data_IF_031322006760
#
_entry.id   IF_031322006760
#
_cell.length_a   1.000
_cell.length_b   1.000
_cell.length_c   1.000
_cell.angle_alpha   90.00
_cell.angle_beta   90.00
_cell.angle_gamma   90.00
#
_symmetry.space_group_name_H-M   'P 1'
#
loop_
_entity.id
_entity.type
_entity.pdbx_description
1 polymer ?
#
# COMPACT_ATOMS: atom_id res chain seq x y z
N UNK A 1 7.96 -13.74 9.01
CA UNK A 1 7.03 -12.37 8.42
C UNK A 1 6.66 -12.20 7.06
N UNK A 2 5.26 -12.48 6.47
CA UNK A 2 4.83 -12.74 5.33
C UNK A 2 4.36 -11.19 4.70
N UNK A 3 4.51 -11.02 3.34
CA UNK A 3 4.62 -9.51 2.78
C UNK A 3 3.17 -9.76 2.66
N UNK A 4 2.16 -8.05 2.45
CA UNK A 4 1.06 -7.15 1.73
C UNK A 4 0.57 -7.66 1.67
N UNK A 5 -0.91 -9.01 2.10
CA UNK A 5 -1.89 -9.04 1.49
C UNK A 5 -2.28 -9.29 2.75
N UNK A 6 -3.60 -7.91 2.96
CA UNK A 6 -4.62 -8.16 3.96
C UNK A 6 -5.55 -9.05 3.49
N UNK A 7 -5.85 -9.50 2.30
CA UNK A 7 -6.90 -10.34 2.02
C UNK A 7 -6.53 -10.90 0.93
N UNK A 8 -6.34 -12.37 1.19
CA UNK A 8 -6.12 -13.51 -0.01
C UNK A 8 -7.42 -14.69 0.03
N UNK A 9 -7.85 -14.57 -0.93
CA UNK A 9 -9.08 -15.45 -1.73
C UNK A 9 -8.41 -16.95 -2.02
N UNK A 10 -8.65 -18.02 -1.31
CA UNK A 10 -7.96 -19.21 -1.91
C UNK A 10 -9.23 -19.88 -2.63
N UNK A 11 -8.78 -20.43 -3.97
CA UNK A 11 -9.91 -21.07 -4.23
C UNK A 11 -9.45 -22.18 -5.01
N UNK A 12 -10.19 -23.69 -4.05
CA UNK A 12 -9.94 -25.34 -4.17
C UNK A 12 -11.41 -25.69 -5.38
N UNK A 13 -10.60 -26.51 -6.41
CA UNK A 13 -11.82 -26.53 -7.65
C UNK A 13 -11.73 -28.50 -7.14
N UNK A 14 -10.96 -29.31 -6.76
CA UNK A 14 -11.00 -30.27 -6.30
C UNK A 14 -10.47 -31.05 -5.05
N UNK A 15 -10.76 -32.39 -5.04
CA UNK A 15 -10.36 -33.00 -3.03
C UNK A 15 -9.16 -33.21 -2.59
N UNK A 16 -8.33 -33.12 -3.37
CA UNK A 16 -6.71 -32.71 -3.35
C UNK A 16 -6.20 -31.50 -3.91
N UNK A 17 -7.17 -30.45 -4.26
CA UNK A 17 -6.86 -29.32 -3.90
C UNK A 17 -7.83 -28.47 -2.59
N UNK A 18 -8.75 -28.90 -2.29
CA UNK A 18 -8.86 -28.91 -1.30
C UNK A 18 -7.74 -29.08 0.47
N UNK A 19 -7.77 -30.17 0.39
CA UNK A 19 -6.53 -30.49 1.16
C UNK A 19 -5.29 -29.60 1.24
N UNK A 20 -4.74 -28.59 -0.04
CA UNK A 20 -3.78 -28.18 -0.28
C UNK A 20 -4.51 -26.51 0.42
N UNK A 21 -5.51 -26.32 -0.06
CA UNK A 21 -6.54 -25.34 -0.08
C UNK A 21 -6.33 -25.00 2.08
N UNK A 22 -6.50 -25.86 2.48
CA UNK A 22 -6.71 -25.98 3.92
C UNK A 22 -5.49 -25.83 4.73
N UNK A 23 -4.20 -26.23 4.26
CA UNK A 23 -2.95 -25.86 4.77
C UNK A 23 -2.39 -24.34 4.46
N UNK A 24 -2.57 -23.96 3.41
CA UNK A 24 -2.47 -22.54 2.95
C UNK A 24 -3.38 -21.42 3.59
N UNK A 25 -4.59 -22.15 4.18
CA UNK A 25 -5.72 -21.25 5.08
C UNK A 25 -4.89 -21.33 6.53
N UNK A 26 -4.58 -21.57 7.02
CA UNK A 26 -4.03 -21.88 8.02
C UNK A 26 -2.36 -20.99 8.17
N UNK A 27 -1.77 -21.13 7.15
CA UNK A 27 -0.34 -19.83 6.95
C UNK A 27 -1.03 -18.53 6.88
N UNK A 28 -2.03 -18.26 5.64
CA UNK A 28 -2.57 -17.39 5.59
C UNK A 28 -3.92 -16.89 6.55
N UNK A 29 -3.47 -15.89 7.58
CA UNK A 29 -4.76 -15.46 8.69
C UNK A 29 -5.51 -14.67 8.37
N UNK A 30 -5.25 -14.00 7.08
CA UNK A 30 -6.19 -13.16 6.90
C UNK A 30 -6.51 -13.42 5.34
N UNK A 31 -6.85 -14.90 5.13
CA UNK A 31 -7.45 -15.44 3.84
C UNK A 31 -8.91 -16.13 3.95
N UNK A 32 -9.57 -16.30 2.76
CA UNK A 32 -10.98 -16.90 2.51
C UNK A 32 -10.75 -18.03 2.01
N UNK A 33 -11.07 -19.41 2.13
CA UNK A 33 -11.31 -20.42 1.48
C UNK A 33 -12.50 -20.95 0.99
N UNK A 34 -12.57 -20.92 -0.42
CA UNK A 34 -13.57 -21.25 -1.36
C UNK A 34 -13.72 -22.99 -1.58
N UNK A 35 -14.69 -23.95 -1.69
CA UNK A 35 -14.65 -24.93 -1.67
C UNK A 35 -15.90 -25.64 -2.50
N UNK A 36 -15.65 -26.51 -3.31
CA UNK A 36 -16.76 -27.00 -4.25
C UNK A 36 -17.92 -27.57 -2.75
N UNK A 37 -19.45 -27.28 -2.84
CA UNK A 37 -20.22 -27.62 -2.00
C UNK A 37 -20.21 -29.26 -2.02
N UNK A 38 -20.54 -30.18 -2.76
CA UNK A 38 -20.28 -31.71 -3.06
C UNK A 38 -18.96 -32.39 -1.90
N UNK A 39 -18.13 -32.03 -1.91
CA UNK A 39 -16.52 -31.68 -1.27
C UNK A 39 -16.80 -31.62 -0.09
N UNK A 40 -17.40 -30.29 0.36
CA UNK A 40 -17.79 -30.25 1.42
C UNK A 40 -18.32 -31.28 2.53
N UNK A 41 -19.35 -31.43 1.71
CA UNK A 41 -20.59 -32.29 2.23
C UNK A 41 -19.70 -33.50 2.30
N UNK A 42 -18.77 -34.19 1.52
CA UNK A 42 -18.07 -35.72 1.90
C UNK A 42 -17.07 -35.40 3.08
N UNK A 43 -16.24 -34.72 3.43
CA UNK A 43 -15.08 -33.99 4.57
C UNK A 43 -15.70 -34.01 5.40
N UNK A 44 -17.05 -33.43 5.97
CA UNK A 44 -17.64 -33.42 6.95
C UNK A 44 -18.04 -34.40 7.55
N UNK A 45 -18.46 -35.14 5.89
CA UNK A 45 -19.93 -36.65 6.63
C UNK A 45 -18.72 -37.69 7.14
N UNK A 46 -17.28 -37.95 6.61
CA UNK A 46 -16.60 -38.25 7.33
C UNK A 46 -15.70 -38.33 8.53
N UNK A 47 -15.94 -37.17 9.19
CA UNK A 47 -15.16 -36.94 10.96
C UNK A 47 -15.79 -37.48 11.66
N UNK A 48 -17.13 -38.28 11.91
CA UNK A 48 -17.81 -38.76 12.49
C UNK A 48 -18.33 -38.13 13.55
N UNK A 49 -18.54 -36.47 13.82
CA UNK A 49 -19.00 -35.49 14.41
C UNK A 49 -20.24 -34.30 14.23
N UNK A 50 -21.28 -35.22 13.12
CA UNK A 50 -22.11 -34.31 13.46
C UNK A 50 -23.57 -35.21 13.84
N UNK A 51 -23.61 -34.20 14.51
CA UNK A 51 -25.50 -34.16 14.96
C UNK A 51 -25.93 -33.49 13.92
N UNK A 52 -27.07 -33.84 13.83
CA UNK A 52 -27.86 -32.91 12.29
C UNK A 52 -28.10 -31.87 12.32
N UNK A 53 -26.98 -30.47 12.72
CA UNK A 53 -27.49 -29.21 12.53
C UNK A 53 -27.53 -29.14 11.38
N UNK A 54 -29.19 -28.71 11.24
CA UNK A 54 -29.66 -28.54 9.69
C UNK A 54 -28.97 -27.00 9.31
N UNK A 55 -27.97 -26.46 9.24
CA UNK A 55 -27.58 -25.32 9.45
C UNK A 55 -26.21 -25.66 8.32
N UNK A 56 -26.29 -25.08 7.18
CA UNK A 56 -25.06 -25.43 6.18
C UNK A 56 -23.59 -24.19 6.52
N UNK A 57 -23.58 -24.73 7.90
CA UNK A 57 -22.71 -23.35 8.21
C UNK A 57 -21.03 -24.08 8.61
N UNK A 58 -20.16 -23.92 7.38
CA UNK A 58 -19.05 -23.55 7.22
C UNK A 58 -18.25 -22.71 8.41
N UNK A 59 -16.58 -23.60 9.07
CA UNK A 59 -16.33 -23.01 10.01
C UNK A 59 -15.80 -21.48 9.55
N UNK A 60 -15.68 -20.38 10.43
CA UNK A 60 -15.44 -18.89 10.26
C UNK A 60 -14.51 -18.67 9.22
N UNK A 61 -14.48 -17.88 7.99
CA UNK A 61 -13.49 -17.87 6.70
C UNK A 61 -13.60 -18.76 5.91
N UNK A 62 -14.15 -20.32 5.97
CA UNK A 62 -14.23 -21.05 4.95
C UNK A 62 -15.59 -21.03 4.10
N UNK A 63 -16.01 -21.32 2.64
CA UNK A 63 -17.35 -21.01 1.98
C UNK A 63 -17.59 -22.09 0.97
N UNK A 64 -18.72 -22.15 0.41
CA UNK A 64 -19.06 -23.26 -0.54
C UNK A 64 -19.09 -22.40 -1.64
N UNK A 65 -18.37 -22.83 -2.59
CA UNK A 65 -18.80 -22.41 -4.41
C UNK A 65 -20.45 -22.34 -4.84
N UNK A 66 -21.00 -23.22 -3.99
CA UNK A 66 -22.42 -23.70 -4.77
C UNK A 66 -22.51 -23.64 -5.82
N UNK A 67 -21.84 -24.38 -6.63
CA UNK A 67 -21.63 -24.46 -8.18
C UNK A 67 -21.43 -23.56 -9.02
N UNK A 68 -21.01 -22.08 -8.31
CA UNK A 68 -21.10 -21.12 -9.41
C UNK A 68 -19.24 -20.00 -8.97
N UNK A 69 -18.58 -21.16 -9.27
CA UNK A 69 -17.21 -20.90 -9.63
C UNK A 69 -16.92 -19.44 -10.43
N UNK A 70 -17.09 -19.06 -11.44
CA UNK A 70 -17.34 -18.11 -12.13
C UNK A 70 -17.66 -16.86 -10.90
N UNK A 71 -18.98 -16.44 -10.21
CA UNK A 71 -18.96 -15.81 -8.95
C UNK A 71 -17.59 -15.73 -8.13
N UNK A 72 -17.50 -16.56 -7.87
CA UNK A 72 -16.39 -16.85 -6.81
C UNK A 72 -15.27 -15.97 -7.48
N UNK A 73 -15.08 -16.15 -8.89
CA UNK A 73 -13.72 -15.43 -9.24
C UNK A 73 -13.80 -13.94 -9.81
N UNK A 74 -15.00 -13.71 -9.49
CA UNK A 74 -15.21 -12.76 -9.92
C UNK A 74 -15.70 -11.79 -8.41
N UNK A 75 -16.08 -12.38 -7.54
CA UNK A 75 -15.91 -11.95 -6.35
C UNK A 75 -14.44 -11.54 -5.76
N UNK A 76 -13.16 -12.47 -6.09
CA UNK A 76 -12.54 -12.48 -5.30
C UNK A 76 -11.81 -11.47 -6.11
N UNK A 77 -11.41 -11.09 -7.43
CA UNK A 77 -11.15 -10.04 -7.82
C UNK A 77 -11.69 -8.66 -7.87
N UNK A 78 -12.51 -8.55 -7.42
CA UNK A 78 -12.80 -7.47 -6.59
C UNK A 78 -12.76 -6.79 -5.52
N UNK A 79 -12.65 -8.15 -4.16
CA UNK A 79 -12.65 -7.91 -2.83
C UNK A 79 -11.74 -8.29 -2.24
N UNK A 80 -10.26 -9.16 -2.90
CA UNK A 80 -9.21 -9.54 -2.46
C UNK A 80 -8.02 -9.12 -2.79
N UNK A 81 -6.52 -8.68 -2.64
CA UNK A 81 -5.66 -7.86 -3.44
C UNK A 81 -4.69 -9.18 -3.85
N UNK A 82 -4.80 -10.55 -3.22
CA UNK A 82 -4.25 -12.09 -3.80
C UNK A 82 -5.20 -13.24 -4.19
N UNK A 83 -5.00 -13.90 -4.93
CA UNK A 83 -5.77 -15.01 -5.41
C UNK A 83 -5.08 -16.23 -5.68
N UNK A 84 -4.97 -17.17 -5.05
CA UNK A 84 -5.09 -18.54 -5.39
C UNK A 84 -5.77 -19.66 -5.85
N UNK A 85 -5.39 -19.83 -6.77
CA UNK A 85 -6.46 -21.25 -7.67
C UNK A 85 -5.72 -22.57 -7.45
N UNK A 86 -6.40 -23.63 -6.82
CA UNK A 86 -6.00 -24.90 -6.67
C UNK A 86 -6.73 -25.62 -7.53
N UNK A 87 -6.05 -25.59 -8.84
CA UNK A 87 -6.57 -26.68 -10.18
C UNK A 87 -5.75 -26.72 -11.30
N UNK A 88 -6.51 -27.50 -12.33
CA UNK A 88 -5.90 -26.90 -13.78
C UNK A 88 -6.14 -25.40 -14.41
N UNK A 89 -4.70 -25.55 -14.40
CA UNK A 89 -4.36 -23.50 -16.08
C UNK A 89 -5.50 -23.24 -16.14
N UNK A 90 -5.98 -24.34 -17.37
CA UNK A 90 -7.04 -23.41 -17.86
C UNK A 90 -8.31 -23.90 -17.69
N UNK A 91 -8.60 -24.12 -15.81
CA UNK A 91 -10.16 -23.86 -15.38
C UNK A 91 -9.84 -22.47 -14.97
N UNK A 92 -8.76 -21.97 -14.00
CA UNK A 92 -8.42 -20.85 -13.48
C UNK A 92 -8.57 -19.87 -15.00
N UNK A 93 -7.63 -20.04 -15.75
CA UNK A 93 -7.79 -18.64 -16.91
C UNK A 93 -9.29 -18.64 -17.36
N UNK A 94 -10.26 -19.60 -17.97
CA UNK A 94 -11.21 -19.36 -18.29
C UNK A 94 -12.25 -18.58 -16.92
N UNK A 95 -12.29 -19.19 -15.75
CA UNK A 95 -12.78 -18.19 -14.43
C UNK A 95 -12.91 -17.00 -14.55
N UNK A 96 -11.51 -16.30 -15.01
CA UNK A 96 -10.95 -15.23 -14.80
C UNK A 96 -11.14 -14.39 -15.78
N UNK A 97 -10.56 -14.89 -16.92
CA UNK A 97 -10.51 -14.18 -18.34
C UNK A 97 -11.88 -12.86 -18.37
N UNK A 98 -13.18 -13.40 -18.15
CA UNK A 98 -14.09 -12.15 -18.73
C UNK A 98 -14.08 -10.98 -17.45
N UNK A 99 -13.46 -11.06 -16.65
CA UNK A 99 -13.38 -9.85 -15.91
C UNK A 99 -12.08 -9.16 -15.43
N UNK A 100 -11.10 -9.28 -16.07
CA UNK A 100 -9.77 -9.18 -16.27
C UNK A 100 -10.11 -7.43 -16.48
N UNK A 101 -9.39 -6.62 -15.77
CA UNK A 101 -9.08 -5.16 -16.63
C UNK A 101 -7.42 -5.16 -16.83
N UNK A 102 -6.64 -4.78 -16.00
CA UNK A 102 -5.48 -4.86 -16.34
C UNK A 102 -4.80 -5.04 -15.49
N UNK A 103 -3.54 -4.98 -15.94
CA UNK A 103 -2.02 -5.74 -14.75
C UNK A 103 -1.65 -4.15 -13.82
N UNK A 104 -2.81 -3.48 -13.82
CA UNK A 104 -2.32 -2.30 -12.55
C UNK A 104 -3.43 -2.04 -12.11
N UNK A 105 -4.37 -2.64 -12.04
CA UNK A 105 -5.87 -2.85 -11.04
C UNK A 105 -5.87 -4.21 -10.50
N UNK A 106 -5.86 -5.34 -11.82
CA UNK A 106 -6.14 -6.68 -11.05
C UNK A 106 -5.07 -6.80 -10.11
N UNK A 107 -5.90 -8.21 -8.95
CA UNK A 107 -4.76 -8.12 -8.19
C UNK A 107 -3.82 -9.50 -8.99
N UNK A 108 -2.65 -9.88 -7.77
CA UNK A 108 -2.04 -11.07 -8.12
C UNK A 108 -2.47 -12.13 -7.96
N UNK A 109 -2.18 -13.15 -9.04
CA UNK A 109 -3.08 -14.23 -9.11
C UNK A 109 -2.29 -15.33 -9.29
N UNK A 110 -1.83 -16.54 -8.51
CA UNK A 110 -1.34 -18.15 -8.42
C UNK A 110 -2.45 -18.72 -8.94
N UNK A 111 -1.74 -19.78 -9.73
CA UNK A 111 -2.58 -21.38 -9.62
C UNK A 111 -1.36 -22.23 -9.44
N UNK A 112 -2.09 -23.22 -8.49
CA UNK A 112 -1.08 -24.34 -7.92
C UNK A 112 -1.93 -25.47 -8.71
N UNK A 113 -1.46 -26.81 -9.15
CA UNK A 113 -1.20 -27.86 -9.37
C UNK A 113 -2.15 -28.41 -7.88
N UNK A 114 -3.14 -29.80 -8.24
CA UNK A 114 -3.92 -30.22 -7.22
C UNK A 114 -2.50 -30.64 -6.46
N UNK A 115 -1.62 -31.48 -6.83
CA UNK A 115 -0.22 -31.99 -5.75
C UNK A 115 0.52 -30.73 -5.16
N UNK A 116 0.24 -30.00 -5.60
CA UNK A 116 1.40 -29.14 -5.16
C UNK A 116 2.82 -28.75 -5.72
N UNK A 117 2.93 -29.23 -6.46
CA UNK A 117 4.39 -29.04 -7.18
C UNK A 117 4.58 -27.92 -7.83
N UNK A 118 4.05 -27.18 -8.45
CA UNK A 118 4.15 -26.07 -9.28
C UNK A 118 3.16 -25.13 -8.54
N UNK A 119 3.68 -23.53 -8.66
CA UNK A 119 3.33 -22.38 -7.97
C UNK A 119 3.27 -21.58 -9.26
N UNK A 120 2.35 -21.09 -9.69
CA UNK A 120 2.43 -20.41 -11.11
C UNK A 120 1.88 -19.15 -10.89
N UNK A 121 2.79 -17.99 -11.03
CA UNK A 121 2.35 -16.87 -11.25
C UNK A 121 1.25 -16.57 -12.48
N UNK A 122 -0.18 -16.32 -12.63
CA UNK A 122 -0.53 -15.95 -13.89
C UNK A 122 -0.75 -14.32 -14.10
N UNK A 123 -1.01 -13.64 -12.99
CA UNK A 123 -1.35 -12.15 -13.08
C UNK A 123 -0.66 -11.09 -12.20
N UNK A 124 -0.76 -10.21 -12.84
CA UNK A 124 -0.16 -9.16 -12.13
C UNK A 124 1.55 -9.18 -11.25
N UNK A 125 2.30 -9.76 -11.65
CA UNK A 125 3.62 -10.36 -10.97
C UNK A 125 4.45 -8.99 -10.23
N UNK A 126 3.94 -7.61 -10.70
CA UNK A 126 4.73 -6.14 -9.86
C UNK A 126 3.77 -5.82 -9.11
N UNK A 127 2.91 -5.26 -9.70
CA UNK A 127 1.74 -4.15 -8.64
C UNK A 127 0.86 -4.78 -7.63
N UNK A 128 0.20 -5.99 -8.51
CA UNK A 128 -0.62 -6.58 -7.49
C UNK A 128 0.10 -7.88 -6.79
N UNK A 129 0.75 -7.94 -7.15
CA UNK A 129 2.09 -8.48 -6.51
C UNK A 129 2.03 -10.40 -6.31
N UNK A 130 1.90 -10.70 -7.89
CA UNK A 130 1.70 -11.86 -8.21
C UNK A 130 3.00 -12.72 -8.10
N UNK A 131 3.81 -12.27 -8.02
CA UNK A 131 5.16 -12.99 -8.20
C UNK A 131 6.17 -13.59 -6.63
N UNK A 132 5.58 -12.20 -5.99
CA UNK A 132 6.30 -12.74 -4.28
C UNK A 132 5.08 -13.58 -3.61
N UNK A 133 3.41 -13.96 -4.06
CA UNK A 133 2.62 -15.00 -3.74
C UNK A 133 3.16 -15.63 -4.15
N UNK A 134 3.64 -16.19 -5.58
CA UNK A 134 4.03 -17.41 -5.97
C UNK A 134 5.10 -18.06 -5.13
N UNK A 135 6.12 -17.15 -5.06
CA UNK A 135 7.34 -17.23 -4.11
C UNK A 135 7.03 -18.21 -2.71
N UNK A 136 6.03 -17.06 -1.68
CA UNK A 136 5.59 -17.22 -1.16
C UNK A 136 5.21 -19.01 -0.74
N UNK A 137 3.66 -18.89 -1.52
CA UNK A 137 2.98 -19.91 -1.50
C UNK A 137 3.76 -21.18 -2.16
N UNK A 138 4.30 -21.22 -2.61
CA UNK A 138 5.73 -22.38 -2.91
C UNK A 138 6.96 -22.94 -2.20
N UNK A 139 6.91 -22.02 -0.97
CA UNK A 139 7.84 -21.74 -0.01
C UNK A 139 6.99 -22.65 1.10
N UNK A 140 5.76 -22.28 1.49
CA UNK A 140 4.53 -22.58 1.98
C UNK A 140 4.68 -24.27 1.85
N UNK A 141 4.08 -24.58 0.83
CA UNK A 141 3.58 -25.88 0.48
C UNK A 141 5.29 -27.01 -0.31
N UNK A 142 6.28 -26.42 -0.27
CA UNK A 142 7.41 -26.74 -0.93
C UNK A 142 7.26 -26.48 -2.53
N UNK A 143 6.54 -26.15 -3.02
CA UNK A 143 6.36 -26.08 -4.10
C UNK A 143 7.52 -25.45 -5.22
N UNK A 144 7.67 -25.47 -6.36
CA UNK A 144 8.34 -24.79 -7.76
C UNK A 144 7.52 -23.84 -7.66
N UNK A 145 8.41 -22.52 -7.30
CA UNK A 145 7.26 -21.12 -7.74
C UNK A 145 7.73 -21.62 -9.55
N UNK A 146 7.33 -20.74 -10.70
CA UNK A 146 7.68 -20.40 -11.59
C UNK A 146 6.90 -19.09 -12.26
N UNK A 147 8.26 -18.03 -12.24
CA UNK A 147 7.69 -16.78 -12.63
C UNK A 147 8.12 -16.24 -14.25
N UNK A 148 7.70 -15.79 -14.98
CA UNK A 148 7.90 -15.73 -16.20
C UNK A 148 8.03 -14.41 -16.53
N UNK A 149 8.09 -13.09 -15.73
CA UNK A 149 8.01 -12.02 -16.59
C UNK A 149 9.53 -11.28 -16.34
N UNK A 150 10.19 -11.00 -17.99
CA UNK A 150 10.96 -10.64 -18.29
C UNK A 150 11.95 -9.65 -17.43
N UNK A 151 11.10 -8.65 -17.03
CA UNK A 151 12.36 -7.75 -15.73
C UNK A 151 12.47 -8.50 -14.46
N UNK A 152 11.88 -9.30 -14.33
CA UNK A 152 11.91 -10.23 -12.82
C UNK A 152 13.00 -11.06 -13.41
N UNK A 153 13.28 -12.25 -14.38
CA UNK A 153 14.05 -13.07 -14.80
C UNK A 153 15.25 -12.36 -15.25
N UNK A 154 14.92 -10.75 -15.53
CA UNK A 154 16.66 -10.09 -15.57
C UNK A 154 16.79 -9.27 -14.61
N UNK A 155 16.49 -9.36 -13.32
CA UNK A 155 16.74 -9.29 -11.94
C UNK A 155 16.97 -7.08 -11.87
N UNK A 156 16.11 -7.19 -12.58
CA UNK A 156 15.66 -5.66 -12.97
C UNK A 156 14.63 -5.06 -12.45
N UNK A 157 15.12 -4.30 -11.20
CA UNK A 157 13.85 -2.91 -10.35
C UNK A 157 13.21 -1.93 -11.42
N UNK A 158 12.22 -2.48 -12.14
CA UNK A 158 10.88 -1.11 -12.44
C UNK A 158 10.10 -0.43 -11.58
N UNK A 159 9.74 0.83 -12.38
CA UNK A 159 8.60 1.68 -11.09
C UNK A 159 7.83 1.16 -10.36
N UNK A 160 6.94 0.40 -11.50
CA UNK A 160 5.86 -0.62 -10.94
C UNK A 160 6.26 -1.77 -9.99
N UNK A 161 7.28 -1.56 -10.00
CA UNK A 161 7.87 -3.13 -9.15
C UNK A 161 8.03 -2.12 -7.69
N UNK A 162 8.70 -0.94 -7.48
CA UNK A 162 9.43 -0.15 -6.90
C UNK A 162 8.49 -0.37 -5.89
N UNK A 163 7.31 0.28 -6.83
CA UNK A 163 5.95 0.79 -6.30
C UNK A 163 5.20 -0.13 -5.54
N UNK A 164 5.19 -1.07 -5.89
CA UNK A 164 4.80 -2.43 -4.97
C UNK A 164 5.54 -2.10 -3.55
N UNK A 165 7.03 -2.88 -4.05
CA UNK A 165 7.65 -3.02 -2.73
C UNK A 165 8.11 -1.77 -1.60
N UNK A 166 7.32 -0.33 -2.11
CA UNK A 166 7.78 0.49 -1.34
C UNK A 166 6.01 1.25 -1.05
N UNK A 167 5.12 0.82 -1.28
CA UNK A 167 3.37 1.05 -1.20
C UNK A 167 3.55 2.16 -1.72
N UNK A 168 4.17 2.36 -2.90
CA UNK A 168 3.80 3.85 -3.30
C UNK A 168 2.63 3.46 -4.52
N UNK A 169 2.07 4.89 -5.16
CA UNK A 169 1.04 5.13 -5.50
C UNK A 169 1.64 5.32 -7.10
N UNK A 170 1.26 5.25 -8.13
CA UNK A 170 1.02 6.06 -9.59
C UNK A 170 0.55 7.08 -9.74
N UNK A 171 0.51 8.16 -10.04
CA UNK A 171 -0.83 9.00 -10.13
C UNK A 171 -1.73 8.70 -11.22
N UNK A 172 -3.06 8.64 -10.62
CA UNK A 172 -4.20 8.18 -11.66
C UNK A 172 -4.11 8.76 -13.13
N UNK A 173 -3.45 10.00 -13.11
CA UNK A 173 -3.48 10.52 -14.98
C UNK A 173 -2.59 10.26 -15.17
N UNK A 174 -1.52 9.73 -14.95
CA UNK A 174 -0.19 8.88 -15.67
C UNK A 174 -0.72 7.86 -16.79
N UNK A 175 -0.42 8.65 -17.56
CA UNK A 175 -0.70 7.62 -19.33
C UNK A 175 0.25 5.93 -19.13
N UNK A 176 -0.78 4.96 -19.27
CA UNK A 176 -0.15 3.98 -18.79
C UNK A 176 0.95 3.45 -20.38
N UNK A 177 1.31 4.48 -21.35
CA UNK A 177 2.27 4.29 -22.54
C UNK A 177 3.45 4.38 -21.90
N UNK A 178 3.97 5.51 -20.50
CA UNK A 178 4.90 6.09 -20.16
C UNK A 178 5.61 4.63 -19.38
N UNK A 179 4.68 4.39 -18.70
CA UNK A 179 4.81 2.87 -17.63
C UNK A 179 5.97 2.30 -18.54
N UNK A 180 4.58 1.84 -19.95
CA UNK A 180 5.00 0.50 -20.59
C UNK A 180 6.89 1.04 -21.44
N UNK A 181 6.87 2.44 -22.07
CA UNK A 181 8.23 2.46 -22.51
C UNK A 181 9.61 3.00 -21.19
N UNK A 182 9.36 3.00 -20.12
CA UNK A 182 10.08 2.87 -18.88
C UNK A 182 10.12 1.85 -18.59
N UNK A 183 9.71 0.78 -19.30
CA UNK A 183 9.59 -1.08 -18.55
C UNK A 183 10.60 -1.54 -19.36
N UNK A 184 10.28 -0.90 -20.84
CA UNK A 184 11.05 -1.98 -22.08
C UNK A 184 12.38 -0.73 -21.49
N UNK A 185 12.72 -0.16 -21.62
CA UNK A 185 14.27 0.97 -21.55
C UNK A 185 14.81 -0.19 -20.56
N UNK A 186 14.36 -0.06 -19.17
CA UNK A 186 14.86 -0.90 -18.08
C UNK A 186 15.35 -2.25 -18.58
N UNK A 187 14.35 -3.08 -19.13
CA UNK A 187 15.00 -4.30 -19.72
C UNK A 187 15.61 -3.83 -20.56
N UNK A 188 16.14 -3.43 -21.74
CA UNK A 188 17.09 -3.44 -22.70
C UNK A 188 17.87 -2.41 -22.11
N UNK A 189 17.99 -2.35 -20.53
CA UNK A 189 19.55 -1.87 -20.46
C UNK A 189 19.67 -0.31 -20.93
N UNK A 190 18.51 0.27 -21.27
CA UNK A 190 18.88 1.86 -21.88
C UNK A 190 18.63 2.99 -20.60
N UNK A 191 19.18 4.21 -20.51
CA UNK A 191 19.25 4.96 -19.44
C UNK A 191 17.97 5.56 -19.18
N UNK A 192 17.73 6.04 -17.78
CA UNK A 192 16.55 6.17 -17.34
C UNK A 192 16.94 7.01 -15.86
N UNK A 193 16.79 7.97 -15.70
CA UNK A 193 17.10 9.09 -14.39
C UNK A 193 16.35 8.84 -13.11
N UNK A 194 16.35 8.41 -12.52
CA UNK A 194 15.56 8.32 -10.94
C UNK A 194 15.98 9.08 -9.59
N UNK A 195 14.99 10.03 -9.12
CA UNK A 195 14.92 11.03 -8.34
C UNK A 195 14.21 10.62 -7.35
N UNK A 196 14.84 10.91 -5.46
CA UNK A 196 14.24 10.82 -5.13
C UNK A 196 13.98 12.51 -4.08
N UNK A 197 13.34 12.96 -3.41
CA UNK A 197 12.75 14.42 -2.51
C UNK A 197 13.81 13.89 -2.26
N UNK A 198 14.91 15.29 -1.01
CA UNK A 198 15.06 14.83 0.13
C UNK A 198 14.57 14.77 1.48
N UNK A 199 13.60 15.62 1.23
CA UNK A 199 12.19 16.07 2.38
C UNK A 199 11.51 14.59 2.84
N UNK A 200 12.04 13.60 1.41
CA UNK A 200 11.21 11.99 2.51
C UNK A 200 12.01 11.54 3.18
N UNK A 201 13.37 12.01 2.92
CA UNK A 201 14.71 11.08 3.40
C UNK A 201 14.94 11.94 4.88
N UNK A 202 15.24 12.83 4.93
CA UNK A 202 15.95 13.62 5.77
C UNK A 202 15.25 13.90 7.04
N UNK A 203 15.23 13.60 8.20
CA UNK A 203 14.20 14.00 9.65
C UNK A 203 15.40 15.12 9.94
N UNK A 204 15.31 16.31 10.58
CA UNK A 204 16.32 17.17 10.93
C UNK A 204 16.88 16.23 12.11
N UNK A 205 16.11 15.09 12.87
CA UNK A 205 17.06 14.71 14.64
C UNK A 205 17.84 13.07 14.70
N UNK A 206 17.93 12.56 13.28
CA UNK A 206 18.21 11.57 13.13
C UNK A 206 20.13 11.97 12.83
N UNK A 207 20.57 11.04 13.62
CA UNK A 207 22.02 11.87 13.91
C UNK A 207 22.79 10.64 12.38
N UNK A 208 22.58 10.84 11.53
CA UNK A 208 23.09 10.52 10.46
C UNK A 208 24.71 11.08 9.96
N UNK A 209 25.49 10.08 9.11
CA UNK A 209 26.56 10.96 8.84
C UNK A 209 27.15 11.66 7.47
N UNK A 210 26.73 13.17 8.39
CA UNK A 210 27.18 14.61 7.27
C UNK A 210 28.14 14.28 6.21
N UNK A 211 29.33 13.16 6.83
CA UNK A 211 30.65 12.88 5.76
C UNK A 211 30.10 12.73 4.30
N UNK A 212 28.60 11.91 4.19
CA UNK A 212 27.87 11.08 2.72
C UNK A 212 27.10 12.54 2.05
N UNK A 213 27.68 13.77 2.49
CA UNK A 213 27.01 15.09 2.11
C UNK A 213 28.21 15.43 0.94
N UNK A 214 28.65 14.89 0.01
CA UNK A 214 29.08 15.02 -1.04
C UNK A 214 28.51 15.93 -1.90
N UNK A 215 28.01 17.23 -2.75
CA UNK A 215 27.43 18.24 -2.81
C UNK A 215 27.85 17.64 -4.49
N UNK A 216 28.86 17.03 -5.00
CA UNK A 216 28.99 16.56 -5.75
C UNK A 216 28.73 14.86 -6.63
N UNK A 217 28.21 14.58 -6.02
CA UNK A 217 27.50 13.07 -5.65
C UNK A 217 26.74 12.77 -4.66
N UNK A 218 25.81 12.84 -4.40
CA UNK A 218 24.47 12.30 -3.52
C UNK A 218 24.09 11.31 -4.20
N UNK A 219 24.54 10.36 -4.98
CA UNK A 219 24.39 8.76 -4.94
C UNK A 219 24.05 8.04 -3.35
N UNK A 220 23.07 8.20 -2.90
CA UNK A 220 22.75 7.49 -2.02
C UNK A 220 22.13 6.21 -2.74
N UNK A 221 22.62 5.44 -2.05
CA UNK A 221 22.53 3.84 -2.12
C UNK A 221 21.68 3.45 -1.16
N UNK A 222 20.27 3.44 -1.61
CA UNK A 222 18.69 2.93 -1.41
C UNK A 222 19.05 1.41 -1.25
N UNK A 223 19.57 0.57 -2.33
CA UNK A 223 19.52 -0.70 -2.04
C UNK A 223 20.45 -1.38 -0.88
N UNK A 224 21.13 -1.10 -0.33
CA UNK A 224 21.75 -1.39 0.94
C UNK A 224 20.74 -1.06 1.89
N UNK A 225 20.05 -0.02 2.56
CA UNK A 225 19.04 0.51 3.39
C UNK A 225 17.66 -0.33 3.43
N UNK A 226 16.90 -0.57 2.02
CA UNK A 226 16.16 -1.52 1.63
C UNK A 226 16.45 -2.43 2.33
N UNK A 227 17.41 -3.16 1.47
CA UNK A 227 17.68 -4.91 2.02
C UNK A 227 18.03 -5.25 3.39
N UNK A 228 18.46 -4.02 4.62
CA UNK A 228 18.61 -4.38 5.75
C UNK A 228 17.50 -4.30 6.08
N UNK A 229 16.20 -3.41 5.77
CA UNK A 229 14.51 -3.44 6.41
C UNK A 229 13.97 -4.30 6.09
N UNK A 230 14.02 -4.53 4.73
CA UNK A 230 13.01 -5.90 4.10
C UNK A 230 13.63 -6.82 4.24
N UNK A 231 15.15 -7.20 5.29
CA UNK A 231 15.84 -8.85 4.80
C UNK A 231 15.94 -9.18 4.01
N UNK A 232 15.95 -8.58 2.43
CA UNK A 232 15.75 -9.19 1.07
C UNK A 232 16.88 -8.72 0.64
N UNK A 233 17.52 -9.65 -0.12
CA UNK A 233 18.40 -9.07 -1.14
C UNK A 233 17.91 -8.22 -2.65
N UNK A 234 17.36 -7.03 -2.89
CA UNK A 234 17.23 -6.44 -3.54
C UNK A 234 17.98 -5.32 -4.31
N UNK A 235 18.17 -5.52 -5.55
CA UNK A 235 18.92 -4.56 -6.39
C UNK A 235 17.87 -3.93 -6.78
N UNK A 236 18.76 -2.54 -5.90
CA UNK A 236 17.61 -1.16 -6.14
C UNK A 236 18.22 -0.33 -7.38
N UNK A 237 17.55 0.12 -8.46
CA UNK A 237 18.03 1.31 -9.03
C UNK A 237 19.17 2.20 -8.36
N UNK A 238 20.04 3.00 -9.39
CA UNK A 238 20.80 4.75 -8.74
C UNK A 238 19.95 5.10 -8.48
N UNK A 239 19.21 5.45 -7.34
CA UNK A 239 18.82 6.80 -7.27
C UNK A 239 19.45 8.26 -6.85
N UNK A 240 18.87 9.19 -7.44
CA UNK A 240 19.75 10.59 -6.98
C UNK A 240 18.70 11.03 -5.81
N UNK A 241 19.37 11.28 -4.82
CA UNK A 241 18.44 12.71 -4.17
C UNK A 241 18.65 14.05 -4.78
N UNK A 242 17.33 14.69 -4.56
CA UNK A 242 17.15 15.94 -4.67
C UNK A 242 16.39 16.62 -3.63
N UNK A 243 17.23 18.03 -3.39
CA UNK A 243 16.63 19.03 -2.86
C UNK A 243 15.28 19.91 -3.62
N UNK A 244 14.18 19.99 -2.45
CA UNK A 244 12.94 20.57 -2.71
C UNK A 244 13.49 21.93 -3.36
N UNK A 245 14.19 22.60 -3.11
CA UNK A 245 14.62 24.23 -3.61
C UNK A 245 15.75 23.75 -4.92
N UNK A 246 16.35 22.54 -5.36
CA UNK A 246 17.03 22.30 -6.49
C UNK A 246 15.49 21.92 -7.39
N UNK A 247 14.67 20.99 -7.06
CA UNK A 247 13.68 20.94 -8.20
C UNK A 247 13.32 22.19 -8.91
N UNK A 248 13.61 23.51 -8.12
CA UNK A 248 12.73 24.53 -8.64
C UNK A 248 14.32 25.37 -9.44
N UNK A 249 15.58 24.81 -9.30
CA UNK A 249 16.38 25.12 -9.88
C UNK A 249 17.43 24.31 -10.92
N UNK A 250 16.96 23.11 -11.02
CA UNK A 250 17.11 22.25 -12.00
C UNK A 250 16.50 22.14 -13.19
N UNK A 251 16.94 23.66 -14.15
CA UNK A 251 16.68 23.74 -15.63
C UNK A 251 17.35 22.93 -16.16
N UNK A 252 18.61 21.72 -16.03
CA UNK A 252 19.28 21.48 -16.77
C UNK A 252 18.60 19.67 -17.08
N UNK A 253 18.34 19.71 -17.70
CA UNK A 253 17.83 18.60 -18.64
C UNK A 253 18.96 18.78 -19.17
N UNK A 254 19.59 17.62 -19.56
CA UNK A 254 20.96 16.74 -20.31
C UNK A 254 20.00 17.11 -21.93
N UNK A 255 20.53 17.57 -22.84
CA UNK A 255 19.90 17.37 -24.33
C UNK A 255 19.90 16.20 -24.40
N UNK A 256 19.51 14.72 -24.14
CA UNK A 256 18.99 13.93 -24.20
C UNK A 256 17.77 13.28 -23.49
N UNK A 257 17.03 13.40 -24.57
CA UNK A 257 15.25 12.80 -24.03
C UNK A 257 15.40 11.85 -23.34
N UNK A 258 15.73 11.28 -22.19
CA UNK A 258 15.86 10.31 -21.04
C UNK A 258 14.65 10.43 -20.24
N UNK A 259 13.87 9.49 -19.74
CA UNK A 259 12.86 9.82 -19.52
C UNK A 259 13.07 9.57 -18.02
N UNK A 260 12.32 10.01 -16.70
CA UNK A 260 12.80 10.31 -15.58
C UNK A 260 11.61 9.44 -14.81
N UNK A 261 11.86 8.83 -13.35
CA UNK A 261 11.31 8.43 -12.73
C UNK A 261 11.67 9.42 -11.05
N UNK A 262 10.24 9.96 -10.64
CA UNK A 262 10.07 10.86 -9.78
C UNK A 262 9.77 10.36 -7.80
N UNK A 263 10.55 10.14 -7.09
CA UNK A 263 9.22 9.56 -6.08
C UNK A 263 9.30 11.05 -5.26
N UNK A 264 8.22 11.67 -5.12
CA UNK A 264 7.57 12.77 -4.65
C UNK A 264 6.01 12.97 -3.66
N UNK A 265 5.84 12.86 -3.13
CA UNK A 265 4.72 13.75 -2.33
C UNK A 265 4.52 15.21 -2.36
N UNK A 266 5.32 15.97 -2.89
CA UNK A 266 4.85 17.36 -3.57
C UNK A 266 3.88 17.15 -4.59
N UNK A 267 2.63 18.00 -4.61
CA UNK A 267 1.94 18.36 -5.54
C UNK A 267 2.59 18.75 -7.11
N UNK A 268 2.05 18.38 -8.25
CA UNK A 268 2.82 18.97 -9.71
C UNK A 268 2.86 20.23 -9.85
N UNK A 269 2.27 21.10 -9.30
CA UNK A 269 2.58 22.93 -9.21
C UNK A 269 3.78 22.80 -8.55
N UNK A 270 4.69 22.15 -7.76
CA UNK A 270 5.43 22.72 -6.98
C UNK A 270 7.01 22.30 -7.67
N UNK A 271 6.48 21.75 -9.00
CA UNK A 271 7.91 21.25 -10.01
C UNK A 271 7.57 22.62 -11.04
N UNK A 272 8.75 22.54 -11.59
CA UNK A 272 8.97 23.85 -12.45
C UNK A 272 8.96 23.43 -13.83
N UNK A 273 8.27 24.27 -14.52
CA UNK A 273 7.86 24.02 -15.95
C UNK A 273 8.79 23.63 -16.67
N UNK A 274 10.04 23.43 -16.49
CA UNK A 274 11.17 22.61 -17.38
C UNK A 274 11.66 21.41 -16.64
N UNK A 275 11.14 20.67 -15.29
CA UNK A 275 11.81 19.45 -14.73
C UNK A 275 11.06 18.47 -14.89
N UNK A 276 9.42 18.40 -15.13
CA UNK A 276 8.84 17.23 -15.00
C UNK A 276 8.08 17.53 -16.65
N UNK A 277 8.31 17.06 -17.30
CA UNK A 277 7.79 16.34 -18.35
C UNK A 277 6.54 15.35 -18.59
N UNK A 278 5.13 15.67 -17.98
CA UNK A 278 3.95 14.73 -18.23
C UNK A 278 4.19 13.86 -19.11
N UNK A 279 4.71 14.03 -20.47
CA UNK A 279 4.44 13.16 -21.57
C UNK A 279 5.70 11.71 -22.10
N UNK A 280 6.80 11.92 -21.01
CA UNK A 280 7.74 11.27 -20.57
C UNK A 280 8.17 10.62 -19.31
N UNK A 281 7.85 11.58 -18.46
CA UNK A 281 7.94 11.16 -17.13
C UNK A 281 7.44 10.71 -15.59
N UNK A 282 7.27 10.11 -14.93
CA UNK A 282 7.00 9.31 -14.25
C UNK A 282 6.87 9.58 -12.57
N UNK A 283 6.19 9.86 -11.98
CA UNK A 283 5.76 10.14 -10.34
C UNK A 283 5.36 9.09 -9.88
N UNK A 284 5.83 8.65 -8.81
CA UNK A 284 5.46 7.78 -7.76
C UNK A 284 5.09 8.07 -6.84
N UNK A 285 4.53 8.30 -6.13
CA UNK A 285 3.78 8.85 -5.21
C UNK A 285 3.45 8.01 -3.53
N UNK A 286 4.73 8.55 -2.72
CA UNK A 286 4.60 8.03 -1.35
C UNK A 286 3.30 8.05 -0.44
N UNK A 287 3.16 7.02 0.12
CA UNK A 287 1.76 7.36 0.99
C UNK A 287 2.91 7.66 2.61
N UNK A 288 3.08 8.76 2.67
CA UNK A 288 3.97 9.89 3.32
C UNK A 288 2.97 10.40 4.42
N UNK A 289 1.76 10.54 4.34
CA UNK A 289 0.92 11.83 4.93
C UNK A 289 -0.43 11.14 5.42
N UNK A 290 0.35 11.81 6.82
CA UNK A 290 -0.62 11.30 7.70
C UNK A 290 -1.32 12.67 8.18
N UNK A 291 -3.05 12.33 8.41
CA UNK A 291 -4.00 13.58 8.65
C UNK A 291 -4.94 13.57 10.20
N UNK A 292 -4.56 14.69 10.71
CA UNK A 292 -4.91 14.29 11.80
C UNK A 292 -6.52 15.44 11.73
N UNK A 293 -7.66 14.92 12.13
CA UNK A 293 -9.04 15.55 11.91
C UNK A 293 -9.61 15.80 13.45
N UNK A 294 -10.16 16.99 13.36
CA UNK A 294 -11.29 17.42 14.29
C UNK A 294 -12.13 18.02 14.08
N UNK A 295 -13.55 17.48 13.81
CA UNK A 295 -15.06 17.96 13.39
C UNK A 295 -15.69 18.13 14.37
N UNK A 296 -17.00 18.81 14.05
CA UNK A 296 -18.58 18.79 15.10
C UNK A 296 -19.00 17.18 15.10
N UNK A 297 -19.78 16.76 16.04
CA UNK A 297 -20.73 16.33 15.80
C UNK A 297 -21.75 15.64 14.72
N UNK A 298 -21.84 15.07 13.38
CA UNK A 298 -22.73 15.54 12.31
C UNK A 298 -22.31 16.40 11.24
N UNK A 299 -20.52 16.11 11.41
CA UNK A 299 -20.33 16.93 10.10
C UNK A 299 -20.48 16.18 8.59
N UNK A 300 -21.06 16.73 7.59
CA UNK A 300 -20.94 16.47 6.49
C UNK A 300 -19.42 15.98 5.80
N UNK A 301 -19.40 14.75 5.16
CA UNK A 301 -18.35 14.25 4.70
C UNK A 301 -17.80 15.03 3.35
N UNK A 302 -18.58 16.09 2.75
CA UNK A 302 -18.03 17.09 1.79
C UNK A 302 -17.46 18.22 2.31
N UNK A 303 -17.62 18.09 3.66
CA UNK A 303 -17.13 19.42 4.51
C UNK A 303 -15.81 19.05 4.77
N UNK A 304 -15.36 17.71 5.06
CA UNK A 304 -14.45 17.20 5.76
C UNK A 304 -13.41 16.52 4.36
N UNK A 305 -13.83 16.03 3.24
CA UNK A 305 -12.90 16.16 2.20
C UNK A 305 -12.63 17.38 1.54
N UNK A 306 -12.93 18.70 1.73
CA UNK A 306 -12.72 19.97 1.47
C UNK A 306 -11.64 20.57 2.20
N UNK A 307 -11.97 20.43 3.63
CA UNK A 307 -11.16 20.81 4.83
C UNK A 307 -9.57 20.35 4.08
N UNK A 308 -9.76 18.60 3.90
CA UNK A 308 -8.26 18.14 3.44
C UNK A 308 -7.97 18.80 2.31
N UNK A 309 -8.60 18.91 1.18
CA UNK A 309 -8.28 19.24 -0.06
C UNK A 309 -7.59 20.23 0.01
N UNK A 310 -7.91 21.12 0.54
CA UNK A 310 -7.36 22.84 0.78
C UNK A 310 -6.26 22.89 1.73
N UNK A 311 -6.33 21.61 2.88
CA UNK A 311 -5.09 21.89 3.52
C UNK A 311 -3.72 21.48 2.35
N UNK A 312 -3.99 20.17 1.70
CA UNK A 312 -2.82 19.80 0.80
C UNK A 312 -2.51 20.91 0.01
N UNK A 313 -3.45 21.55 -0.67
CA UNK A 313 -2.79 22.20 -1.54
C UNK A 313 -2.25 23.38 -1.03
N UNK A 314 -2.57 23.84 0.41
CA UNK A 314 -1.74 25.07 1.36
C UNK A 314 -0.51 24.05 1.11
N UNK A 315 -0.37 22.82 1.57
CA UNK A 315 1.14 22.40 2.23
C UNK A 315 2.13 22.00 0.57
N UNK A 316 0.80 22.16 -0.76
CA UNK A 316 2.08 22.07 -1.27
C UNK A 316 2.17 20.18 -1.87
N UNK A 317 1.25 19.48 -1.05
CA UNK A 317 0.97 18.00 -1.61
C UNK A 317 0.35 17.71 -1.74
N UNK A 318 0.71 16.01 -2.75
CA UNK A 318 -0.18 15.62 -3.77
C UNK A 318 -1.59 14.54 -2.50
N UNK A 319 -2.89 14.62 -3.40
CA UNK A 319 -3.97 14.12 -2.84
C UNK A 319 -3.21 12.24 -2.82
N UNK A 320 -2.72 12.12 -3.64
CA UNK A 320 -2.26 10.56 -3.81
C UNK A 320 -1.06 9.91 -2.65
N UNK A 321 -1.06 10.96 -1.87
CA UNK A 321 0.30 10.77 -0.87
C UNK A 321 -0.21 10.68 0.25
N UNK A 322 -1.42 10.84 0.66
CA UNK A 322 -2.05 10.24 1.62
C UNK A 322 -2.18 9.08 1.90
N UNK A 323 -1.49 8.46 3.35
CA UNK A 323 -1.20 7.38 3.99
C UNK A 323 -2.69 7.21 4.81
N UNK A 324 -2.83 7.89 5.72
CA UNK A 324 -4.07 7.78 6.26
C UNK A 324 -5.00 8.56 7.05
N UNK A 325 -6.27 8.46 8.29
CA UNK A 325 -6.73 9.27 8.94
C UNK A 325 -6.41 8.61 10.47
N UNK A 326 -6.30 10.35 11.19
CA UNK A 326 -6.09 10.24 12.46
C UNK A 326 -7.29 11.02 13.51
N UNK A 327 -8.25 10.74 14.01
CA UNK A 327 -9.11 11.13 15.74
C UNK A 327 -8.91 10.61 16.78
N UNK A 328 -9.93 11.62 17.35
CA UNK A 328 -10.05 10.77 18.81
C UNK A 328 -10.87 9.59 19.23
N UNK A 329 -10.75 8.88 19.71
CA UNK A 329 -11.97 7.24 19.80
C UNK A 329 -13.10 7.97 20.50
N UNK A 330 -13.58 8.93 20.98
CA UNK A 330 -15.18 9.39 20.91
C UNK A 330 -15.78 10.03 18.98
N UNK A 331 -14.52 9.85 18.22
CA UNK A 331 -15.18 10.27 16.87
C UNK A 331 -15.49 8.97 16.31
N UNK A 332 -14.86 7.31 16.81
CA UNK A 332 -15.02 5.95 15.94
C UNK A 332 -16.17 5.78 15.29
N UNK A 333 -17.58 6.56 15.47
CA UNK A 333 -18.65 6.18 15.08
C UNK A 333 -19.19 7.05 13.78
N UNK A 334 -17.96 8.03 13.88
CA UNK A 334 -18.39 9.64 13.64
C UNK A 334 -18.79 9.53 11.85
N UNK A 335 -20.01 9.11 10.84
CA UNK A 335 -20.53 8.77 9.83
C UNK A 335 -19.35 9.58 8.70
N UNK A 336 -19.65 10.95 8.82
CA UNK A 336 -18.59 11.96 7.89
C UNK A 336 -17.28 11.38 8.00
N UNK A 337 -16.55 10.93 8.55
CA UNK A 337 -15.34 10.79 9.01
C UNK A 337 -14.81 9.56 8.38
N UNK A 338 -15.71 8.04 8.57
CA UNK A 338 -15.79 7.15 8.07
C UNK A 338 -16.16 6.77 6.17
N UNK A 339 -17.04 8.38 5.86
CA UNK A 339 -16.97 8.04 4.74
C UNK A 339 -16.05 8.73 3.91
N UNK A 340 -15.22 9.44 4.41
CA UNK A 340 -14.35 10.28 3.87
C UNK A 340 -13.10 9.21 3.75
N UNK A 341 -12.58 8.21 4.91
CA UNK A 341 -11.82 7.26 4.93
C UNK A 341 -11.91 6.58 3.92
N UNK A 342 -13.52 5.50 3.65
CA UNK A 342 -13.59 5.26 2.32
C UNK A 342 -13.31 5.79 1.29
N UNK A 343 -13.67 6.69 0.80
CA UNK A 343 -13.75 7.57 -0.41
C UNK A 343 -12.24 7.72 -0.95
N UNK A 344 -11.30 7.87 0.31
CA UNK A 344 -10.02 7.95 0.24
C UNK A 344 -9.24 6.76 0.09
N UNK A 345 -9.87 5.34 0.14
CA UNK A 345 -9.50 4.13 0.24
C UNK A 345 -8.60 3.88 1.75
N UNK A 346 -8.33 4.66 2.37
CA UNK A 346 -7.43 4.69 3.52
C UNK A 346 -7.79 4.28 4.83
N UNK A 347 -6.83 3.62 5.87
CA UNK A 347 -7.65 3.34 7.19
C UNK A 347 -7.56 4.79 8.31
N UNK A 348 -8.56 5.05 8.60
CA UNK A 348 -8.82 5.84 9.73
C UNK A 348 -8.88 4.90 11.35
N UNK A 349 -7.59 5.65 11.61
CA UNK A 349 -7.40 5.51 13.42
C UNK A 349 -7.88 6.63 14.45
N UNK A 350 -8.72 5.99 15.69
CA UNK A 350 -8.95 6.56 16.45
C UNK A 350 -8.25 6.50 17.90
N UNK A 351 -7.51 7.57 18.24
CA UNK A 351 -6.84 7.35 19.54
C UNK A 351 -7.83 7.76 20.75
N UNK A 352 -7.11 7.21 22.32
CA UNK A 352 -7.86 7.73 23.31
C UNK A 352 -7.35 9.08 23.83
N UNK A 353 -7.97 10.03 24.57
CA UNK A 353 -7.72 11.34 24.97
C UNK A 353 -6.29 11.01 25.73
N UNK A 354 -6.17 9.75 26.01
CA UNK A 354 -4.47 9.96 26.75
C UNK A 354 -3.49 9.75 26.17
N UNK A 355 -3.57 8.84 24.98
CA UNK A 355 -2.41 8.81 24.51
C UNK A 355 -2.28 10.10 23.54
N UNK A 356 -3.27 10.66 22.90
CA UNK A 356 -3.15 12.16 22.48
C UNK A 356 -2.36 13.36 23.76
N UNK A 357 -2.61 13.22 24.62
CA UNK A 357 -1.49 13.88 25.22
C UNK A 357 -0.88 13.54 25.54
N UNK A 358 -0.22 13.10 25.14
CA UNK A 358 1.33 12.45 25.76
C UNK A 358 1.91 12.64 24.45
N UNK A 359 1.44 12.74 23.41
CA UNK A 359 1.88 13.33 22.15
C UNK A 359 1.57 14.50 21.50
N UNK A 360 1.38 15.22 23.26
CA UNK A 360 0.99 17.37 23.30
C UNK A 360 2.82 17.84 23.70
N UNK A 361 3.30 17.49 23.91
CA UNK A 361 4.06 17.78 24.93
C UNK A 361 5.39 18.38 24.27
N UNK A 362 5.47 18.73 22.70
CA UNK A 362 6.86 19.23 22.22
C UNK A 362 6.36 20.40 21.68
N UNK A 363 4.62 21.60 21.96
CA UNK A 363 5.03 22.58 21.72
C UNK A 363 4.38 23.61 23.12
N UNK A 364 5.01 24.21 23.57
CA UNK A 364 4.73 25.19 24.15
C UNK A 364 3.58 25.79 24.05
N UNK A 365 2.32 25.82 24.52
CA UNK A 365 1.49 26.54 24.15
C UNK A 365 0.56 26.90 25.88
N UNK A 366 0.29 28.03 26.22
CA UNK A 366 0.04 28.48 27.42
C UNK A 366 -1.45 27.83 28.15
N UNK A 367 -1.09 28.01 29.51
CA UNK A 367 -2.21 27.42 30.64
C UNK A 367 -3.42 27.62 30.18
N UNK A 368 -3.89 28.44 29.52
CA UNK A 368 -5.08 29.55 29.53
C UNK A 368 -6.34 28.54 28.41
N UNK A 369 -5.89 27.88 27.63
CA UNK A 369 -6.60 26.93 26.60
C UNK A 369 -7.06 25.78 27.05
N UNK A 370 -6.62 24.89 28.73
CA UNK A 370 -6.67 23.77 29.37
C UNK A 370 -7.94 23.74 30.11
N UNK A 371 -8.23 25.49 30.22
CA UNK A 371 -9.41 25.44 31.18
C UNK A 371 -10.93 25.41 30.91
N UNK A 372 -10.85 25.36 29.66
CA UNK A 372 -12.34 25.29 28.93
C UNK A 372 -12.76 24.23 28.25
N UNK A 373 -12.21 23.80 27.68
CA UNK A 373 -12.18 22.30 27.02
C UNK A 373 -11.49 21.27 27.18
N UNK A 374 -11.32 20.31 27.58
CA UNK A 374 -10.33 19.43 28.02
C UNK A 374 -9.72 18.36 27.02
N UNK A 375 -8.48 18.59 26.71
CA UNK A 375 -7.74 18.96 25.58
C UNK A 375 -7.27 19.92 25.06
N UNK A 376 -6.73 20.63 24.44
CA UNK A 376 -6.22 21.59 23.29
C UNK A 376 -6.22 20.96 22.26
N UNK A 377 -7.19 21.35 21.23
CA UNK A 377 -6.18 20.91 19.87
C UNK A 377 -6.03 19.05 19.33
N UNK A 378 -7.07 18.28 19.46
CA UNK A 378 -7.05 16.83 19.06
C UNK A 378 -6.46 16.59 17.56
N UNK A 379 -6.84 17.71 16.70
CA UNK A 379 -6.09 17.47 15.29
C UNK A 379 -4.51 17.14 15.37
N UNK A 380 -3.62 17.82 15.81
CA UNK A 380 -2.70 17.65 15.79
C UNK A 380 -1.76 16.95 16.41
N UNK A 381 -2.13 16.38 17.56
CA UNK A 381 -1.53 15.28 18.27
C UNK A 381 -2.06 13.75 17.82
N UNK A 382 -3.00 14.08 16.82
CA UNK A 382 -3.92 12.79 15.88
C UNK A 382 -2.56 12.68 15.45
N UNK A 383 -2.21 13.94 14.22
CA UNK A 383 -1.39 13.71 13.31
C UNK A 383 0.08 13.59 13.58
N UNK A 384 0.58 13.36 14.57
CA UNK A 384 1.75 13.28 14.95
C UNK A 384 1.67 11.64 15.52
N UNK A 385 0.87 11.13 16.58
CA UNK A 385 0.67 9.81 17.09
C UNK A 385 0.40 9.25 15.95
N UNK A 386 0.36 9.47 14.41
CA UNK A 386 -0.17 8.69 13.32
C UNK A 386 1.08 8.66 12.56
N UNK A 387 1.61 9.46 12.52
CA UNK A 387 2.54 10.08 11.83
C UNK A 387 4.69 9.05 12.34
N UNK A 388 4.29 9.25 13.65
CA UNK A 388 5.54 8.64 14.73
C UNK A 388 7.04 9.78 14.72
N UNK A 389 5.91 11.19 14.38
CA UNK A 389 6.79 12.48 14.19
C UNK A 389 6.52 13.15 15.47
N UNK A 390 7.43 14.23 15.84
CA UNK A 390 6.73 15.79 16.81
C UNK A 390 6.59 16.99 15.47
N UNK A 391 6.98 16.57 14.08
CA UNK A 391 6.95 17.89 13.32
C UNK A 391 5.60 17.64 12.58
N UNK A 392 5.49 18.52 12.29
CA UNK A 392 3.94 19.34 11.77
C UNK A 392 4.23 19.57 10.28
N UNK A 393 4.05 19.07 9.14
CA UNK A 393 4.31 19.73 7.69
C UNK A 393 3.29 20.87 7.73
N UNK A 394 1.90 21.00 8.13
CA UNK A 394 1.31 22.20 8.45
C UNK A 394 0.25 21.78 9.54
N UNK A 395 0.60 23.12 10.71
CA UNK A 395 -0.46 23.23 11.57
C UNK A 395 -1.76 23.38 11.43
N UNK A 396 -2.90 23.10 12.53
CA UNK A 396 -4.41 23.18 12.32
C UNK A 396 -5.01 24.30 11.58
N UNK A 397 -5.31 23.68 10.36
CA UNK A 397 -6.11 24.52 9.50
C UNK A 397 -7.41 24.41 9.57
N UNK A 398 -8.82 25.51 9.71
CA UNK A 398 -9.70 25.15 10.51
C UNK A 398 -10.74 25.74 8.98
N UNK A 399 -11.75 24.73 8.04
CA UNK A 399 -12.39 24.72 7.31
C UNK A 399 -13.88 24.21 7.66
N UNK A 400 -14.72 25.43 7.56
CA UNK A 400 -16.36 24.69 7.81
C UNK A 400 -16.10 23.87 9.22
N UNK A 401 -16.10 24.54 10.31
CA UNK A 401 -15.70 23.43 11.29
C UNK A 401 -15.28 22.13 11.15
N UNK A 402 -14.41 21.71 10.31
CA UNK A 402 -13.22 20.94 10.45
C UNK A 402 -12.14 21.11 11.03
N UNK A 403 -11.19 20.83 11.06
CA UNK A 403 -9.98 21.00 11.51
C UNK A 403 -9.17 19.92 11.49
N UNK A 404 -8.32 20.34 10.44
CA UNK A 404 -7.06 19.57 9.85
C UNK A 404 -5.97 20.05 10.29
N UNK A 405 -4.67 18.55 10.42
CA UNK A 405 -3.39 19.17 10.74
C UNK A 405 -2.54 17.74 9.60
N UNK A 406 -1.59 18.05 9.33
CA UNK A 406 -0.86 17.14 8.72
C UNK A 406 0.80 16.95 8.95
N UNK A 407 1.06 15.69 9.00
CA UNK A 407 2.18 15.65 9.01
C UNK A 407 2.68 14.62 7.97
N UNK A 408 4.39 14.44 8.59
CA UNK A 408 4.65 13.02 7.69
C UNK A 408 5.33 12.07 8.49
N UNK A 409 4.62 10.85 7.52
CA UNK A 409 5.69 9.52 8.34
C UNK A 409 6.79 9.75 8.26
N UNK A 410 7.38 8.64 9.18
CA UNK A 410 9.30 8.72 9.89
C UNK A 410 9.42 8.29 8.46
N UNK A 411 10.60 8.45 7.75
CA UNK A 411 11.20 6.98 7.35
C UNK A 411 11.33 6.19 8.00
N UNK A 412 11.79 4.85 7.20
CA UNK A 412 11.35 4.50 6.30
C UNK A 412 9.71 4.09 5.97
N UNK A 413 8.82 4.99 5.63
CA UNK A 413 7.56 5.20 5.85
C UNK A 413 6.80 3.49 5.36
N UNK A 414 7.40 3.13 4.37
CA UNK A 414 6.76 1.82 3.33
C UNK A 414 6.91 0.63 4.08
N UNK A 415 7.45 0.59 5.75
CA UNK A 415 7.83 -0.94 5.68
C UNK A 415 6.99 -1.23 6.98
N UNK A 416 6.02 0.06 7.74
CA UNK A 416 4.75 -0.56 8.62
C UNK A 416 3.58 0.23 8.23
N UNK A 417 2.34 -0.59 8.05
CA UNK A 417 1.20 0.36 8.53
C UNK A 417 1.62 0.39 10.07
N UNK A 418 1.04 1.46 11.02
CA UNK A 418 1.34 1.95 12.03
C UNK A 418 0.38 1.32 12.85
N UNK A 419 -0.43 0.59 12.10
CA UNK A 419 -1.52 -0.69 12.90
C UNK A 419 -0.82 -1.87 13.67
N UNK A 420 -0.09 -2.20 12.56
CA UNK A 420 0.96 -3.69 13.20
C UNK A 420 1.43 -3.92 14.30
N UNK A 421 2.27 -2.85 14.54
CA UNK A 421 2.78 -3.25 15.80
C UNK A 421 2.21 -2.26 17.21
N UNK A 422 1.58 -1.68 16.82
CA UNK A 422 0.73 -1.17 18.30
C UNK A 422 -0.57 -1.86 18.78
N UNK A 423 -0.84 -3.17 17.81
CA UNK A 423 -1.98 -3.80 18.39
C UNK A 423 -1.17 -5.11 19.16
N UNK A 424 0.18 -5.36 19.21
CA UNK A 424 0.51 -6.14 19.28
C UNK A 424 1.79 -5.92 20.49
N UNK A 425 1.81 -4.74 21.44
CA UNK A 425 1.79 -4.16 22.54
C UNK A 425 0.90 -3.84 23.40
#
# INVERSE_FOLDING_TARGET
MSWAFKRISIIAVSREGVNLGLKLFQHFTESTLFIPQNIYLDNYRHDGNLRESQDNDCPPGIYTTQGKLSQVARLALKSYQGIIIIGAAGIALRILAPYLESKLKDPGVVCLDPEGNFSVNFLSGHLGGGSELSREVAEVIGAQAVITNASYVKEKMTPDHLASLWNLTLNDDTDKSIIKDINQRIVNNQPINWFLEDKLYFNSQDSWDKSLDNPDNPLFDLGETANTILNKDIKLPRIKVISTATLSTLTTRSTDNIPSVIISDSCESQFNSGFFNKSQDLILRPKSICIGIGCKRGTEFESILEAISISLKKAGISFDSIRALASVDKKSCEVGLLQAARYLNINSYFYSTQVLKENMNSSRESEFVTKQMGVGGICEPAARTLAGTEELLMKKLTHKGVTVALARAKWPWWVLDPVVERAYQ
#
